data_IF_937574419504
#
_entry.id   IF_937574419504
#
_cell.length_a   1.000
_cell.length_b   1.000
_cell.length_c   1.000
_cell.angle_alpha   90.00
_cell.angle_beta   90.00
_cell.angle_gamma   90.00
#
_symmetry.space_group_name_H-M   'P 1'
#
loop_
_entity.id
_entity.type
_entity.pdbx_description
1 polymer ?
#
# COMPACT_ATOMS: atom_id res chain seq x y z
N UNK A 1 1.58 9.33 -4.82
CA UNK A 1 1.90 8.48 -3.16
C UNK A 1 0.83 7.61 -3.11
N UNK A 2 -0.19 7.71 -3.30
CA UNK A 2 -1.62 7.36 -3.00
C UNK A 2 -1.53 6.02 -3.75
N UNK A 3 -1.23 5.68 -4.56
CA UNK A 3 -0.94 4.29 -5.29
C UNK A 3 -0.21 3.26 -4.66
N UNK A 4 0.59 3.53 -2.98
CA UNK A 4 0.91 2.55 -2.54
C UNK A 4 -0.04 1.93 -1.81
N UNK A 5 -1.83 2.59 -1.73
CA UNK A 5 -3.07 2.00 -0.48
C UNK A 5 -3.71 1.68 -1.84
N UNK A 6 -3.62 1.77 -3.04
CA UNK A 6 -4.37 1.29 -4.06
C UNK A 6 -4.36 -0.37 -3.67
N UNK A 7 -6.16 -1.17 -3.95
CA UNK A 7 -6.10 -2.25 -3.64
C UNK A 7 -5.72 -3.09 -2.16
N UNK A 8 -5.84 -1.89 -1.23
CA UNK A 8 -6.05 -2.21 0.11
C UNK A 8 -6.90 -1.49 0.72
N UNK A 9 -7.38 -2.29 1.89
CA UNK A 9 -8.70 -2.20 2.50
C UNK A 9 -7.94 -1.53 4.33
N UNK A 10 -8.45 -0.37 4.31
CA UNK A 10 -8.45 0.08 5.73
C UNK A 10 -8.88 -0.73 7.33
N UNK A 11 -8.46 -1.10 8.06
CA UNK A 11 -8.48 -2.01 8.81
C UNK A 11 -8.46 -1.48 10.28
N UNK A 12 -9.42 -0.68 10.69
CA UNK A 12 -9.78 0.04 12.04
C UNK A 12 -9.02 0.06 13.48
N UNK A 13 -9.53 -1.16 13.33
CA UNK A 13 -9.33 -1.93 14.77
C UNK A 13 -7.71 -1.92 14.84
N UNK A 14 -6.67 -2.54 13.83
CA UNK A 14 -5.61 -2.57 13.56
C UNK A 14 -4.88 -1.12 13.43
N UNK A 15 -5.90 -0.03 12.79
CA UNK A 15 -5.26 1.00 13.25
C UNK A 15 -5.25 1.82 14.51
N UNK A 16 -6.53 1.22 15.38
CA UNK A 16 -5.98 1.80 16.57
C UNK A 16 -5.26 1.08 17.43
N UNK A 17 -4.97 -0.27 17.29
CA UNK A 17 -3.81 -0.64 17.60
C UNK A 17 -2.50 -0.29 17.36
N UNK A 18 -2.54 0.06 16.07
CA UNK A 18 -0.94 0.63 15.81
C UNK A 18 -0.68 2.39 16.24
N UNK A 19 -1.69 3.26 16.76
CA UNK A 19 -1.68 3.87 17.12
C UNK A 19 -2.45 4.99 16.79
N UNK A 20 -3.09 5.19 16.05
CA UNK A 20 -4.15 5.98 15.06
C UNK A 20 -5.03 6.64 16.30
N UNK A 21 -5.30 8.03 16.12
CA UNK A 21 -6.77 8.32 17.07
C UNK A 21 -7.76 8.77 15.91
N UNK A 22 -9.20 8.38 16.23
CA UNK A 22 -10.43 8.13 15.36
C UNK A 22 -10.74 9.91 15.83
N UNK A 23 -10.55 11.14 15.20
CA UNK A 23 -11.94 12.05 15.04
C UNK A 23 -13.05 12.39 14.12
N UNK A 24 -14.07 12.50 14.06
CA UNK A 24 -14.81 12.49 13.45
C UNK A 24 -14.95 12.44 11.91
N UNK A 25 -14.62 10.89 11.97
CA UNK A 25 -14.12 10.07 10.63
C UNK A 25 -12.99 10.34 9.76
N UNK A 26 -12.20 10.79 11.22
CA UNK A 26 -10.55 11.03 10.39
C UNK A 26 -9.70 10.58 11.34
N UNK A 27 -9.06 9.66 10.81
CA UNK A 27 -7.66 8.65 11.81
C UNK A 27 -6.53 9.70 11.90
N UNK A 28 -5.91 9.72 12.24
CA UNK A 28 -4.75 10.64 12.69
C UNK A 28 -3.66 9.74 13.24
N UNK A 29 -2.16 9.81 12.76
CA UNK A 29 -0.85 9.33 13.55
C UNK A 29 0.06 10.10 13.65
N UNK A 30 0.47 10.85 14.32
CA UNK A 30 1.92 11.25 14.10
C UNK A 30 3.12 10.45 14.75
N UNK A 31 3.99 10.51 14.00
CA UNK A 31 5.75 10.25 14.26
C UNK A 31 6.68 10.85 14.35
N UNK A 32 7.69 10.89 14.33
CA UNK A 32 9.13 11.54 14.52
C UNK A 32 9.91 10.91 13.40
N UNK A 33 10.44 11.84 12.30
CA UNK A 33 11.35 11.08 11.48
C UNK A 33 12.69 11.48 11.38
N UNK A 34 13.50 11.20 10.42
CA UNK A 34 14.68 11.68 10.76
C UNK A 34 15.39 11.95 12.30
N UNK A 35 15.48 11.44 12.93
CA UNK A 35 16.26 11.12 14.29
C UNK A 35 15.20 12.57 15.24
N UNK A 36 14.23 12.79 14.92
CA UNK A 36 13.40 13.94 15.44
C UNK A 36 13.08 14.78 14.94
N UNK A 37 14.07 15.47 13.87
CA UNK A 37 14.43 17.11 13.19
C UNK A 37 12.83 16.97 12.74
N UNK A 38 11.95 15.96 12.10
CA UNK A 38 10.34 16.33 11.91
C UNK A 38 9.33 15.71 12.39
N UNK A 39 8.34 15.94 12.64
CA UNK A 39 7.16 15.05 12.42
C UNK A 39 6.15 15.12 11.67
N UNK A 40 5.69 14.07 11.02
CA UNK A 40 5.54 13.73 10.11
C UNK A 40 3.45 12.96 10.91
N UNK A 41 2.47 13.91 10.12
CA UNK A 41 1.43 13.19 10.47
C UNK A 41 0.45 12.78 9.43
N UNK A 42 0.09 11.34 9.83
CA UNK A 42 -0.32 11.21 8.61
C UNK A 42 -2.54 10.86 8.82
N UNK A 43 -3.02 11.63 8.23
CA UNK A 43 -4.21 11.54 8.31
C UNK A 43 -5.23 10.52 7.01
N UNK A 44 -6.11 9.29 7.72
CA UNK A 44 -6.84 8.26 6.65
C UNK A 44 -8.41 9.30 6.78
N UNK A 45 -8.81 8.94 5.99
CA UNK A 45 -10.57 9.12 5.87
C UNK A 45 -11.01 8.14 5.01
N UNK A 46 -12.22 7.56 4.83
CA UNK A 46 -12.79 7.38 3.82
C UNK A 46 -12.25 6.82 2.72
N UNK A 47 -12.09 8.28 1.84
CA UNK A 47 -11.53 8.14 0.77
C UNK A 47 -10.42 8.43 -0.03
N UNK A 48 -9.58 8.62 1.05
CA UNK A 48 -8.12 9.05 1.03
C UNK A 48 -7.19 8.93 2.60
N UNK A 49 -5.67 8.83 1.98
CA UNK A 49 -4.91 8.86 2.91
C UNK A 49 -3.85 10.53 2.55
N UNK A 50 -3.44 10.82 3.33
CA UNK A 50 -2.74 11.74 3.43
C UNK A 50 -1.50 12.04 4.72
N UNK A 51 -0.96 13.09 3.88
CA UNK A 51 0.41 13.23 5.29
C UNK A 51 0.76 14.78 4.93
N UNK A 52 1.62 15.32 6.31
CA UNK A 52 1.87 16.54 6.22
C UNK A 52 3.20 16.48 6.91
N UNK A 53 3.77 17.06 6.86
CA UNK A 53 5.56 16.86 7.86
C UNK A 53 5.98 18.24 8.30
N UNK A 54 5.89 18.52 9.21
CA UNK A 54 6.36 19.52 9.98
C UNK A 54 7.86 19.57 10.78
N UNK A 55 8.61 20.56 10.64
CA UNK A 55 9.92 20.78 11.30
C UNK A 55 9.63 21.04 12.91
N UNK A 56 10.38 20.19 13.18
CA UNK A 56 10.40 19.87 15.20
C UNK A 56 10.60 21.00 15.76
N UNK A 57 11.79 21.70 15.16
CA UNK A 57 12.15 23.18 15.98
C UNK A 57 10.87 24.33 15.78
N UNK A 58 10.39 24.50 14.70
CA UNK A 58 10.04 25.78 14.85
C UNK A 58 8.68 25.44 14.24
N UNK A 59 8.04 23.93 14.09
CA UNK A 59 6.52 23.28 14.33
C UNK A 59 5.68 24.11 12.82
N UNK A 60 7.14 24.84 11.39
CA UNK A 60 6.46 25.39 10.51
C UNK A 60 5.97 23.87 9.80
N UNK A 61 5.23 23.99 8.52
CA UNK A 61 5.17 23.01 7.84
C UNK A 61 6.32 23.09 6.50
N UNK A 62 6.34 21.49 6.20
CA UNK A 62 7.50 21.42 5.35
C UNK A 62 6.95 20.86 4.33
N UNK A 63 6.18 21.63 3.07
CA UNK A 63 5.75 21.64 2.19
C UNK A 63 6.73 20.79 1.17
N UNK A 64 7.90 21.15 0.66
CA UNK A 64 8.43 20.64 -0.38
C UNK A 64 8.60 19.28 -0.52
N UNK A 65 8.50 18.38 0.61
CA UNK A 65 8.35 17.06 0.42
C UNK A 65 7.54 16.34 -0.81
N UNK A 66 6.33 17.25 -0.75
CA UNK A 66 5.37 16.90 -2.07
C UNK A 66 5.11 18.32 -3.17
N UNK A 67 6.70 19.15 -3.59
CA UNK A 67 6.76 19.57 -4.80
C UNK A 67 8.15 18.82 -5.48
N UNK A 68 7.82 18.71 -6.17
CA UNK A 68 8.89 17.71 -7.51
C UNK A 68 10.10 18.65 -7.78
N UNK A 69 9.74 19.81 -7.85
CA UNK A 69 10.98 21.05 -8.25
C UNK A 69 11.87 20.74 -7.14
N UNK A 70 11.71 20.08 -6.07
CA UNK A 70 12.39 20.35 -5.33
C UNK A 70 13.57 18.78 -4.89
N UNK A 71 14.41 19.23 -5.49
CA UNK A 71 15.57 17.48 -6.05
C UNK A 71 16.79 17.54 -5.20
N UNK A 72 16.87 18.08 -4.11
CA UNK A 72 18.04 18.00 -2.71
C UNK A 72 17.92 16.77 -2.36
N UNK A 73 18.57 16.54 -2.30
CA UNK A 73 19.72 15.48 -1.36
C UNK A 73 19.01 14.95 0.41
N UNK A 74 18.59 16.41 1.06
CA UNK A 74 17.57 16.39 2.05
C UNK A 74 16.18 16.30 1.91
N UNK A 75 15.91 16.52 0.79
CA UNK A 75 14.55 16.30 0.32
C UNK A 75 14.18 15.20 0.24
N UNK A 76 15.11 14.59 -0.52
CA UNK A 76 14.64 13.09 -1.20
C UNK A 76 15.13 11.90 0.76
N UNK A 77 15.86 12.51 1.06
CA UNK A 77 16.02 11.45 2.35
C UNK A 77 14.60 11.93 3.34
N UNK A 78 13.81 13.45 3.55
CA UNK A 78 12.75 13.30 3.91
C UNK A 78 11.48 12.54 3.02
N UNK A 79 11.65 12.41 1.95
CA UNK A 79 10.37 11.58 1.32
C UNK A 79 11.07 10.20 1.01
N UNK A 80 12.30 9.50 1.31
CA UNK A 80 12.27 8.24 2.06
C UNK A 80 11.40 7.97 3.42
N UNK A 81 12.42 8.84 4.48
CA UNK A 81 12.03 8.49 5.65
C UNK A 81 10.36 8.38 5.44
N UNK A 82 9.27 9.71 5.12
CA UNK A 82 7.85 9.63 5.05
C UNK A 82 7.43 8.39 4.31
N UNK A 83 8.06 7.70 3.04
CA UNK A 83 7.89 6.48 2.00
C UNK A 83 7.92 5.40 3.19
N UNK A 84 8.69 5.16 3.94
CA UNK A 84 9.02 4.08 5.22
C UNK A 84 8.29 4.18 5.90
N UNK A 85 7.52 4.91 6.70
CA UNK A 85 6.83 4.83 7.80
C UNK A 85 5.15 4.58 6.88
N UNK A 86 4.64 5.26 5.67
CA UNK A 86 3.89 4.86 5.20
C UNK A 86 3.55 3.48 4.21
N UNK A 87 4.69 2.80 4.09
CA UNK A 87 4.76 1.30 3.90
C UNK A 87 4.66 0.58 5.15
N UNK A 88 5.00 0.90 6.05
CA UNK A 88 4.62 0.64 7.73
C UNK A 88 3.16 0.72 7.84
N UNK A 89 2.71 1.66 8.03
CA UNK A 89 0.97 1.95 8.04
C UNK A 89 0.73 1.13 7.54
N UNK A 90 0.81 0.85 6.21
CA UNK A 90 0.29 -0.22 4.97
C UNK A 90 0.05 -1.41 5.57
N UNK A 91 1.28 -2.16 5.91
CA UNK A 91 1.70 -3.28 6.68
C UNK A 91 0.86 -3.45 7.64
N UNK A 92 0.63 -2.44 8.76
CA UNK A 92 0.30 -3.12 9.84
C UNK A 92 -1.21 -2.40 9.82
N UNK A 93 -2.01 -1.96 9.22
CA UNK A 93 -3.13 -0.91 9.07
C UNK A 93 -4.09 -1.38 7.51
N UNK A 94 -3.27 -2.16 7.03
CA UNK A 94 -4.29 -2.54 6.00
C UNK A 94 -4.55 -3.63 5.56
N UNK A 95 -5.06 -3.99 5.06
CA UNK A 95 -5.37 -5.63 4.12
C UNK A 95 -5.54 -5.50 3.23
N UNK A 96 -4.67 -6.37 2.00
CA UNK A 96 -5.43 -6.63 0.81
C UNK A 96 -6.36 -6.86 0.43
N UNK A 97 -7.32 -5.70 -0.48
CA UNK A 97 -8.47 -6.78 -0.51
C UNK A 97 -8.73 -7.46 -1.71
N UNK A 98 -9.48 -8.99 -1.53
CA UNK A 98 -9.71 -9.63 -1.91
C UNK A 98 -10.07 -9.46 -3.50
N UNK A 99 -8.90 -9.97 -4.19
CA UNK A 99 -9.82 -9.95 -5.60
C UNK A 99 -11.41 -10.04 -5.89
N UNK A 100 -11.72 -8.58 -5.90
CA UNK A 100 -13.44 -8.14 -6.20
C UNK A 100 -14.15 -8.94 -7.05
N UNK A 101 -12.94 -10.16 -8.29
CA UNK A 101 -13.92 -10.26 -9.24
C UNK A 101 -13.99 -11.97 -8.90
N UNK A 102 -15.39 -12.31 -9.17
CA UNK A 102 -16.24 -13.70 -8.22
C UNK A 102 -15.51 -14.71 -8.95
N UNK A 103 -15.13 -14.99 -10.30
CA UNK A 103 -14.62 -15.63 -11.32
C UNK A 103 -12.92 -16.00 -9.86
N UNK A 104 -11.97 -15.00 -9.85
CA UNK A 104 -10.84 -15.05 -9.03
C UNK A 104 -11.18 -15.86 -7.78
N UNK A 105 -12.34 -15.32 -7.15
CA UNK A 105 -12.41 -15.75 -5.87
C UNK A 105 -12.73 -17.57 -5.51
N UNK A 106 -14.12 -17.71 -7.01
CA UNK A 106 -14.26 -19.38 -6.91
C UNK A 106 -12.68 -20.07 -7.53
N UNK A 107 -11.94 -19.62 -8.11
CA UNK A 107 -10.65 -20.31 -8.43
C UNK A 107 -9.99 -20.63 -7.60
N UNK A 108 -9.69 -19.17 -6.40
CA UNK A 108 -9.14 -19.38 -5.19
C UNK A 108 -9.22 -20.42 -4.17
N UNK A 109 -10.47 -20.11 -4.10
CA UNK A 109 -11.81 -21.51 -3.27
C UNK A 109 -10.77 -22.78 -3.99
N UNK A 110 -11.23 -23.06 -4.96
CA UNK A 110 -11.27 -24.49 -5.21
C UNK A 110 -9.96 -24.71 -5.05
N UNK A 111 -8.78 -23.86 -5.35
CA UNK A 111 -7.16 -24.20 -4.89
C UNK A 111 -7.02 -24.17 -4.04
N UNK A 112 -7.52 -23.58 -2.81
CA UNK A 112 -7.41 -23.93 -1.15
C UNK A 112 -7.61 -24.98 -0.66
N UNK A 113 -8.81 -25.18 -1.20
CA UNK A 113 -9.70 -26.52 -0.91
C UNK A 113 -9.16 -27.70 -1.51
N UNK A 114 -8.45 -28.06 -3.02
CA UNK A 114 -7.51 -28.87 -3.31
C UNK A 114 -6.15 -29.41 -2.72
N UNK A 115 -5.54 -27.91 -2.55
CA UNK A 115 -4.46 -27.83 -2.36
C UNK A 115 -3.90 -27.63 -1.32
N UNK A 116 -4.57 -26.73 -0.33
CA UNK A 116 -4.01 -26.20 1.20
C UNK A 116 -3.42 -24.88 0.79
N UNK A 117 -3.17 -24.45 -0.73
CA UNK A 117 -2.08 -23.60 -0.95
C UNK A 117 -3.04 -22.10 -0.85
N UNK A 118 -1.91 -21.37 0.17
CA UNK A 118 -2.41 -19.85 0.36
C UNK A 118 -1.83 -19.07 -1.18
N UNK A 119 -2.77 -17.36 -1.26
CA UNK A 119 -2.56 -16.56 -1.61
C UNK A 119 -1.28 -15.93 -1.18
N UNK A 120 0.32 -15.74 -1.99
CA UNK A 120 1.31 -14.80 -1.44
C UNK A 120 1.66 -13.83 -2.50
N UNK A 121 1.46 -12.35 -1.84
CA UNK A 121 1.47 -10.85 -1.58
C UNK A 121 2.94 -10.93 -2.10
N UNK A 122 3.75 -11.19 -3.00
CA UNK A 122 5.33 -10.68 -2.80
C UNK A 122 6.17 -9.45 -3.68
N UNK A 123 5.04 -8.42 -4.23
CA UNK A 123 5.17 -7.54 -5.00
C UNK A 123 4.44 -6.12 -4.26
N UNK A 124 5.47 -5.38 -3.58
CA UNK A 124 4.94 -3.72 -2.92
C UNK A 124 4.72 -2.94 -4.25
N UNK A 125 5.38 -3.34 -4.72
CA UNK A 125 4.97 -2.35 -6.35
C UNK A 125 3.56 -2.92 -7.23
N UNK A 126 3.10 -4.12 -6.98
CA UNK A 126 2.04 -4.87 -7.45
C UNK A 126 1.01 -5.12 -6.03
N UNK A 127 0.64 -4.82 -5.57
CA UNK A 127 -0.07 -5.32 -4.18
C UNK A 127 -1.35 -5.91 -4.24
N UNK A 128 -2.03 -6.12 -5.67
CA UNK A 128 -3.09 -6.66 -6.13
C UNK A 128 -2.51 -7.81 -7.17
N UNK A 129 -1.31 -8.03 -7.03
CA UNK A 129 -0.99 -9.33 -8.12
C UNK A 129 -0.45 -10.61 -6.59
N UNK A 130 -1.27 -11.79 -6.72
CA UNK A 130 -0.82 -12.63 -6.32
C UNK A 130 -0.05 -14.16 -6.54
N UNK A 131 0.95 -15.11 -6.19
CA UNK A 131 1.05 -15.69 -6.41
C UNK A 131 0.54 -17.11 -6.04
N UNK A 132 0.78 -18.26 -6.76
CA UNK A 132 0.51 -19.72 -5.94
C UNK A 132 1.87 -20.59 -5.90
N UNK A 133 2.09 -20.85 -5.19
CA UNK A 133 3.43 -22.20 -5.00
C UNK A 133 2.66 -23.29 -4.79
N UNK A 134 4.26 -24.01 -4.95
CA UNK A 134 4.12 -25.58 -4.62
C UNK A 134 4.85 -25.28 -2.96
N UNK A 135 3.94 -26.00 -2.35
CA UNK A 135 4.42 -26.38 -0.72
C UNK A 135 6.17 -26.69 -0.95
N UNK A 136 6.15 -27.98 -1.52
CA UNK A 136 7.09 -28.78 -1.30
C UNK A 136 8.42 -27.70 -1.72
N UNK A 137 8.71 -27.61 -3.45
CA UNK A 137 9.66 -27.07 -3.87
C UNK A 137 9.76 -25.28 -4.26
N UNK A 138 9.05 -24.91 -3.48
CA UNK A 138 8.67 -23.05 -3.47
C UNK A 138 8.32 -22.92 -5.05
N UNK A 139 7.95 -23.47 -6.08
CA UNK A 139 7.99 -23.29 -7.67
C UNK A 139 6.33 -22.52 -7.45
N UNK A 140 6.78 -21.10 -8.48
CA UNK A 140 5.27 -20.55 -8.91
C UNK A 140 4.59 -21.82 -9.93
N UNK A 141 3.21 -21.68 -9.77
CA UNK A 141 2.39 -22.74 -10.60
C UNK A 141 1.44 -21.58 -11.15
N UNK A 142 1.03 -20.28 -10.25
CA UNK A 142 -0.17 -19.59 -10.95
C UNK A 142 0.41 -18.11 -10.71
N UNK A 143 0.05 -17.20 -11.16
CA UNK A 143 -0.32 -15.74 -11.20
C UNK A 143 -1.24 -15.13 -11.14
N UNK A 144 -1.74 -14.52 -9.98
CA UNK A 144 -2.97 -13.73 -10.11
C UNK A 144 -2.91 -12.52 -10.47
N UNK A 145 -3.37 -11.52 -11.63
CA UNK A 145 -3.26 -10.02 -11.13
C UNK A 145 -4.35 -9.82 -11.92
N UNK A 146 -4.41 -8.69 -11.85
CA UNK A 146 -5.11 -7.86 -12.17
C UNK A 146 -5.32 -6.56 -13.54
N UNK A 147 -5.69 -7.00 -14.57
CA UNK A 147 -4.88 -6.22 -15.64
C UNK A 147 -6.72 -5.53 -16.47
N UNK A 148 -6.02 -4.10 -16.43
CA UNK A 148 -7.10 -3.45 -17.37
C UNK A 148 -7.63 -3.94 -19.11
N UNK A 149 -8.81 -3.73 -19.23
CA UNK A 149 -9.25 -4.06 -20.43
C UNK A 149 -8.51 -3.80 -21.91
N UNK A 150 -8.22 -2.00 -21.28
CA UNK A 150 -7.11 -1.40 -22.52
C UNK A 150 -5.61 -1.96 -22.57
N UNK A 151 -5.48 -2.77 -21.43
CA UNK A 151 -4.39 -3.42 -21.67
C UNK A 151 -4.60 -4.95 -22.93
N UNK A 152 -5.64 -5.31 -22.45
CA UNK A 152 -5.88 -6.65 -23.39
C UNK A 152 -6.02 -6.75 -24.55
N UNK A 153 -6.86 -5.46 -24.98
CA UNK A 153 -7.31 -4.72 -26.38
C UNK A 153 -6.44 -4.49 -27.39
N UNK A 154 -5.27 -4.05 -26.84
CA UNK A 154 -3.93 -3.88 -26.97
C UNK A 154 -2.90 -4.80 -27.94
N UNK A 155 -3.24 -6.26 -27.35
CA UNK A 155 -2.81 -7.13 -27.41
C UNK A 155 -3.10 -8.07 -28.21
N UNK A 156 -4.34 -7.75 -28.71
CA UNK A 156 -4.93 -8.50 -30.17
C UNK A 156 -4.64 -7.74 -30.97
N UNK A 157 -4.27 -6.72 -31.16
CA UNK A 157 -3.96 -6.23 -32.34
C UNK A 157 -2.94 -6.17 -33.38
N UNK A 158 -1.95 -7.33 -32.69
CA UNK A 158 -0.66 -7.94 -32.85
C UNK A 158 -0.84 -9.39 -33.26
N UNK A 159 -2.11 -10.24 -33.21
CA UNK A 159 -2.54 -11.73 -33.73
C UNK A 159 -2.92 -11.51 -34.66
N UNK A 160 -2.75 -11.46 -36.03
CA UNK A 160 -3.38 -11.10 -36.94
C UNK A 160 -2.13 -12.27 -38.03
#
# INVERSE_FOLDING_TARGET
>A
MFEIFKSYQFNQEKARAYGFVENSGVWTYSCQILQGDFVMTVSITADNVSFQVFDQETGDLYPQVHMESFKGSFVASVREACLEILYQIRKACFEVQDFICPQTKRIMIQVQEKYGNQLEYLWEKSPDTAVLRHEGNKKWYAVLMRISWDKLEKGREGLV
#
